data_IF_562508060582
#
_entry.id   IF_562508060582
#
_cell.length_a   1.000
_cell.length_b   1.000
_cell.length_c   1.000
_cell.angle_alpha   90.00
_cell.angle_beta   90.00
_cell.angle_gamma   90.00
#
_symmetry.space_group_name_H-M   'P 1'
#
loop_
_entity.id
_entity.type
_entity.pdbx_description
1 polymer ?
#
# COMPACT_ATOMS: atom_id res chain seq x y z
N UNK A 1 2.10 -14.08 3.43
CA UNK A 1 2.63 -13.46 3.33
C UNK A 1 1.76 -11.71 3.76
N UNK A 2 2.20 -11.26 4.66
CA UNK A 2 1.33 -9.94 5.49
C UNK A 2 1.55 -8.59 4.08
N UNK A 3 0.08 -8.34 3.83
CA UNK A 3 0.13 -7.01 2.98
C UNK A 3 -0.31 -6.03 3.51
N UNK A 4 -0.57 -5.69 5.35
CA UNK A 4 -0.97 -4.64 5.77
C UNK A 4 -0.03 -4.71 7.34
N UNK A 5 0.54 -2.73 7.53
CA UNK A 5 1.57 -2.70 8.50
C UNK A 5 0.64 -2.86 9.75
N UNK A 6 -0.90 -2.85 9.78
CA UNK A 6 -1.82 -2.89 10.88
C UNK A 6 -1.82 -4.32 11.87
N UNK A 7 -1.27 -5.18 10.99
CA UNK A 7 -1.56 -6.63 11.24
C UNK A 7 -0.52 -7.15 12.07
N UNK A 8 -0.43 -7.59 13.89
CA UNK A 8 0.58 -8.06 14.44
C UNK A 8 0.51 -9.49 14.86
N UNK A 9 1.20 -10.06 14.48
CA UNK A 9 0.90 -12.12 15.06
C UNK A 9 2.21 -12.11 15.93
N UNK A 10 1.85 -12.71 16.61
CA UNK A 10 2.66 -13.83 18.21
C UNK A 10 2.65 -15.22 17.38
N UNK A 11 3.70 -15.96 17.31
CA UNK A 11 3.76 -17.24 17.99
C UNK A 11 3.81 -17.48 18.83
N UNK A 12 2.73 -18.13 19.68
CA UNK A 12 2.72 -18.78 20.83
C UNK A 12 2.79 -20.32 21.01
N UNK A 13 3.50 -21.16 20.00
CA UNK A 13 3.51 -22.67 19.90
C UNK A 13 4.97 -22.32 22.01
N UNK A 14 5.73 -21.65 21.65
CA UNK A 14 6.39 -21.44 22.93
C UNK A 14 5.56 -21.54 24.33
N UNK A 15 4.93 -21.18 24.09
CA UNK A 15 3.16 -21.45 25.72
C UNK A 15 2.61 -22.19 25.54
N UNK A 16 2.25 -22.60 24.21
CA UNK A 16 1.22 -23.55 24.10
C UNK A 16 1.25 -25.59 24.80
N UNK A 17 0.68 -25.85 26.11
CA UNK A 17 1.03 -27.49 26.24
C UNK A 17 0.45 -28.14 25.46
N UNK A 18 -0.01 -27.75 23.63
CA UNK A 18 0.12 -28.78 22.84
C UNK A 18 1.35 -28.48 21.67
N UNK A 19 1.68 -29.60 21.71
CA UNK A 19 3.13 -29.66 21.03
C UNK A 19 3.01 -29.88 19.74
N UNK A 20 1.77 -30.30 19.13
CA UNK A 20 1.57 -29.88 17.73
C UNK A 20 0.38 -29.22 17.04
N UNK A 21 0.11 -28.24 17.97
CA UNK A 21 -1.27 -27.38 17.30
C UNK A 21 0.25 -25.78 17.39
N UNK A 22 0.10 -25.30 16.00
CA UNK A 22 0.88 -24.18 16.05
C UNK A 22 -0.61 -23.22 16.11
N UNK A 23 -0.53 -22.52 16.58
CA UNK A 23 -1.41 -21.41 17.54
C UNK A 23 -0.81 -20.13 16.75
N UNK A 24 -1.46 -19.11 15.79
CA UNK A 24 -0.73 -17.64 15.77
C UNK A 24 -1.93 -16.87 16.33
N UNK A 25 -1.24 -15.80 17.06
CA UNK A 25 -2.27 -15.12 17.63
C UNK A 25 -2.25 -13.92 17.11
N UNK A 26 -3.11 -13.18 16.06
CA UNK A 26 -3.52 -11.68 15.65
C UNK A 26 -3.77 -10.98 16.86
N UNK A 27 -3.36 -9.32 17.09
CA UNK A 27 -3.39 -8.55 17.73
C UNK A 27 -4.92 -7.75 17.19
N UNK A 28 -5.67 -7.04 17.92
CA UNK A 28 -6.12 -6.67 17.58
C UNK A 28 -6.12 -5.45 16.93
N UNK A 29 -6.90 -4.61 15.86
CA UNK A 29 -6.42 -3.19 15.67
C UNK A 29 -5.98 -2.52 16.96
N UNK A 30 -4.89 -1.69 16.50
CA UNK A 30 -4.46 -0.48 17.30
C UNK A 30 -5.68 0.54 17.04
N UNK A 31 -6.11 1.06 18.57
CA UNK A 31 -7.48 2.09 18.91
C UNK A 31 -6.46 3.17 18.98
N UNK A 32 -6.61 4.79 18.69
CA UNK A 32 -6.13 5.78 18.77
C UNK A 32 -7.16 6.52 19.61
N UNK A 33 -7.37 7.09 20.96
CA UNK A 33 -8.21 7.72 21.32
C UNK A 33 -8.77 8.79 21.28
N UNK A 34 -8.34 9.82 20.24
CA UNK A 34 -9.05 10.94 19.72
C UNK A 34 -9.74 10.36 18.38
N UNK A 35 -9.65 9.23 17.84
CA UNK A 35 -10.58 8.65 16.88
C UNK A 35 -11.73 7.97 17.27
N UNK A 36 -12.90 8.50 16.22
CA UNK A 36 -14.45 7.37 16.91
C UNK A 36 -14.03 6.14 16.10
N UNK A 37 -15.15 5.26 16.95
CA UNK A 37 -15.18 3.90 16.53
C UNK A 37 -15.38 3.71 15.42
N UNK A 38 -16.10 4.86 14.41
CA UNK A 38 -16.17 4.60 12.90
C UNK A 38 -15.06 4.54 12.02
N UNK A 39 -14.16 5.66 12.59
CA UNK A 39 -12.56 5.53 11.68
C UNK A 39 -11.73 4.79 12.27
N UNK A 40 -12.28 3.72 13.41
CA UNK A 40 -11.57 2.75 13.66
C UNK A 40 -11.77 1.33 12.68
N UNK A 41 -13.37 1.58 12.68
CA UNK A 41 -13.52 0.33 11.66
C UNK A 41 -13.13 0.29 10.61
N UNK A 42 -13.07 1.81 9.80
CA UNK A 42 -12.75 1.80 8.02
C UNK A 42 -11.20 2.14 7.97
N UNK A 43 -10.70 2.37 9.06
CA UNK A 43 -9.13 3.23 8.68
C UNK A 43 -8.53 1.26 9.47
N UNK A 44 -8.68 1.06 10.65
CA UNK A 44 -7.58 0.53 11.13
C UNK A 44 -8.43 -1.34 11.14
N UNK A 45 -9.67 -1.36 10.79
CA UNK A 45 -10.08 -2.82 10.93
C UNK A 45 -9.23 -3.70 9.79
N UNK A 46 -9.05 -4.82 10.05
CA UNK A 46 -8.95 -6.42 8.79
C UNK A 46 -9.82 -7.34 8.98
N UNK A 47 -9.54 -7.61 8.00
CA UNK A 47 -10.16 -8.94 7.59
C UNK A 47 -9.92 -10.02 7.35
N UNK A 48 -9.76 -11.13 7.87
CA UNK A 48 -9.78 -12.82 7.53
C UNK A 48 -10.22 -13.35 6.26
N UNK A 49 -9.94 -13.98 5.41
CA UNK A 49 -10.62 -15.16 4.20
C UNK A 49 -9.71 -16.34 4.25
N UNK A 50 -10.56 -17.32 3.86
CA UNK A 50 -9.72 -18.51 3.52
C UNK A 50 -9.51 -18.54 2.31
N UNK A 51 -8.32 -18.53 1.60
CA UNK A 51 -7.97 -18.54 0.40
C UNK A 51 -7.56 -19.48 -0.54
N UNK A 52 -6.92 -20.55 0.34
CA UNK A 52 -7.20 -22.22 -0.25
C UNK A 52 -7.00 -23.11 0.90
N UNK A 53 -7.72 -24.18 0.82
CA UNK A 53 -7.66 -25.40 2.09
C UNK A 53 -7.21 -26.81 0.89
N UNK A 54 -6.78 -26.76 1.81
CA UNK A 54 -6.68 -29.02 1.35
C UNK A 54 -6.39 -29.61 2.41
N UNK A 55 -6.03 -31.10 2.41
CA UNK A 55 -6.49 -32.37 3.39
C UNK A 55 -5.51 -31.58 4.71
N UNK A 56 -4.61 -30.96 4.71
CA UNK A 56 -3.43 -30.84 5.85
C UNK A 56 -3.45 -29.42 6.08
N UNK A 57 -3.55 -28.45 5.16
CA UNK A 57 -3.59 -26.91 5.04
C UNK A 57 -4.48 -26.22 5.08
N UNK A 58 -4.51 -25.08 5.31
CA UNK A 58 -5.67 -23.95 5.18
C UNK A 58 -4.67 -22.81 5.17
N UNK A 59 -4.58 -22.01 4.10
CA UNK A 59 -4.50 -20.90 3.59
C UNK A 59 -4.77 -19.65 4.36
N UNK A 60 -5.03 -18.61 5.34
CA UNK A 60 -5.49 -17.36 5.59
C UNK A 60 -4.67 -16.28 4.94
N UNK A 61 -5.99 -15.84 3.99
CA UNK A 61 -5.47 -14.22 3.63
C UNK A 61 -6.13 -13.24 4.67
N UNK A 62 -5.05 -12.29 5.09
CA UNK A 62 -5.62 -11.16 6.34
C UNK A 62 -5.28 -10.02 5.15
N UNK A 63 -6.10 -9.17 4.93
CA UNK A 63 -6.57 -8.00 4.42
C UNK A 63 -6.84 -6.73 5.43
N UNK A 64 -6.34 -5.63 5.08
CA UNK A 64 -6.60 -4.42 5.88
C UNK A 64 -8.15 -3.58 4.87
N UNK A 65 -8.73 -3.17 5.49
CA UNK A 65 -9.89 -2.54 5.42
C UNK A 65 -10.11 -1.33 4.10
N UNK A 66 -9.28 -0.72 4.55
CA UNK A 66 -8.65 0.59 3.47
C UNK A 66 -8.30 0.11 2.16
N UNK A 67 -7.54 -1.19 2.16
CA UNK A 67 -6.87 -2.07 0.81
C UNK A 67 -8.18 -2.83 0.04
N UNK A 68 -8.88 -3.02 1.00
CA UNK A 68 -10.26 -3.78 0.60
C UNK A 68 -10.92 -2.84 0.14
N UNK A 69 -11.36 -1.73 0.33
CA UNK A 69 -12.03 -0.40 -0.30
C UNK A 69 -11.44 0.00 -1.70
N UNK A 70 -10.28 0.07 -1.56
CA UNK A 70 -9.69 0.63 -2.73
C UNK A 70 -8.93 -0.12 -3.94
N UNK A 71 -9.01 -1.72 -3.90
CA UNK A 71 -8.31 -2.86 -4.71
C UNK A 71 -9.40 -2.70 -6.36
N UNK A 72 -10.72 -3.10 -6.38
CA UNK A 72 -11.18 -2.76 -7.07
C UNK A 72 -11.26 -1.33 -8.01
N UNK A 73 -10.74 -0.11 -7.81
CA UNK A 73 -10.58 0.72 -8.62
C UNK A 73 -9.14 0.58 -9.40
N UNK A 74 -8.04 0.17 -7.96
CA UNK A 74 -7.07 0.12 -8.76
C UNK A 74 -6.89 -0.41 -9.64
N UNK A 75 -7.69 -2.09 -9.66
CA UNK A 75 -7.70 -3.06 -10.66
C UNK A 75 -8.14 -2.11 -12.23
N UNK A 76 -9.67 -1.44 -11.75
CA UNK A 76 -9.92 -0.89 -12.80
C UNK A 76 -9.39 0.15 -13.56
N UNK A 77 -8.01 1.11 -13.13
CA UNK A 77 -7.31 2.13 -13.18
C UNK A 77 -6.66 1.38 -14.32
N UNK A 78 -5.57 0.30 -13.68
CA UNK A 78 -5.04 -0.81 -13.91
C UNK A 78 -5.25 -1.07 -15.23
N UNK A 79 -6.52 -1.77 -15.71
CA UNK A 79 -7.04 -2.32 -16.87
C UNK A 79 -6.86 -1.18 -18.00
N UNK A 80 -7.38 0.09 -17.62
CA UNK A 80 -7.59 1.15 -18.55
C UNK A 80 -6.13 1.87 -19.24
N UNK A 81 -5.28 1.12 -17.93
CA UNK A 81 -3.55 1.43 -18.57
C UNK A 81 -3.08 0.79 -19.15
N UNK A 82 -3.65 -0.76 -19.57
CA UNK A 82 -3.17 -1.77 -20.05
C UNK A 82 -2.02 -2.59 -19.30
N UNK A 83 -2.43 -2.41 -17.91
CA UNK A 83 -1.40 -2.84 -16.80
C UNK A 83 -0.18 -2.35 -17.22
N UNK A 84 -0.22 -0.85 -17.79
CA UNK A 84 1.53 -0.59 -17.62
C UNK A 84 1.79 0.23 -16.69
N UNK A 85 1.00 0.59 -15.67
CA UNK A 85 1.54 1.40 -14.53
C UNK A 85 1.34 0.50 -13.07
N UNK A 86 2.38 0.55 -12.33
CA UNK A 86 2.44 0.13 -11.15
C UNK A 86 1.33 -0.26 -10.04
N UNK A 87 0.84 -0.93 -9.77
CA UNK A 87 -0.35 -0.90 -8.97
C UNK A 87 -0.17 -0.36 -7.80
N UNK A 88 0.96 -0.60 -7.03
CA UNK A 88 1.01 0.28 -5.92
C UNK A 88 0.86 2.07 -5.96
N UNK A 89 1.81 2.52 -7.49
CA UNK A 89 1.03 3.97 -7.49
C UNK A 89 -0.09 4.29 -8.04
N UNK A 90 -0.70 3.39 -8.40
CA UNK A 90 -2.34 3.60 -8.37
C UNK A 90 -2.72 3.96 -7.89
N UNK A 91 -2.56 3.04 -6.73
CA UNK A 91 -3.07 2.93 -5.13
C UNK A 91 -2.98 3.93 -4.43
N UNK A 92 -1.82 4.32 -4.51
CA UNK A 92 -1.28 5.75 -3.52
C UNK A 92 -2.32 6.98 -4.30
N UNK A 93 -2.44 6.83 -5.47
CA UNK A 93 -2.96 8.10 -6.36
C UNK A 93 -4.17 8.02 -5.56
N UNK A 94 -5.20 7.04 -6.24
CA UNK A 94 -6.05 6.91 -5.26
C UNK A 94 -6.63 7.39 -3.96
N UNK A 95 -5.91 6.57 -2.87
CA UNK A 95 -6.37 6.64 -1.30
C UNK A 95 -5.88 8.15 -0.92
N UNK A 96 -4.41 8.24 -1.49
CA UNK A 96 -3.59 9.40 -0.70
C UNK A 96 -4.11 10.77 -0.85
N UNK A 97 -4.29 10.51 -2.61
CA UNK A 97 -4.29 11.97 -3.55
C UNK A 97 -5.93 12.31 -4.27
N UNK A 98 -6.91 11.51 -3.88
CA UNK A 98 -8.18 11.22 -4.53
C UNK A 98 -9.22 11.32 -3.66
N UNK A 99 -8.84 9.99 -2.39
CA UNK A 99 -10.12 9.94 -1.82
C UNK A 99 -10.81 9.07 -2.64
N UNK A 100 -10.11 8.19 -3.57
CA UNK A 100 -11.19 7.49 -4.39
C UNK A 100 -11.86 7.60 -5.30
N UNK A 101 -11.33 8.85 -5.75
CA UNK A 101 -12.29 9.08 -7.07
C UNK A 101 -11.24 9.02 -7.91
N UNK A 102 -11.87 7.74 -9.31
CA UNK A 102 -11.06 7.28 -10.43
C UNK A 102 -10.73 8.70 -11.12
N UNK A 103 -11.72 9.24 -11.63
CA UNK A 103 -11.37 10.35 -12.62
C UNK A 103 -10.51 11.20 -11.94
N UNK A 104 -10.18 11.60 -10.94
CA UNK A 104 -9.63 12.56 -10.32
C UNK A 104 -7.92 12.02 -10.44
N UNK A 105 -8.17 10.73 -9.69
CA UNK A 105 -6.53 9.53 -10.00
C UNK A 105 -6.77 9.43 -11.35
N UNK A 106 -6.88 8.93 -12.31
CA UNK A 106 -6.77 9.15 -13.44
C UNK A 106 -6.09 10.19 -14.63
N UNK A 107 -6.60 11.25 -14.23
CA UNK A 107 -6.58 12.51 -14.41
C UNK A 107 -4.88 13.46 -13.64
N UNK A 108 -4.52 12.65 -12.50
CA UNK A 108 -3.90 13.14 -11.86
C UNK A 108 -2.27 12.07 -12.26
N UNK A 109 -2.60 10.71 -12.79
CA UNK A 109 -1.77 9.69 -13.01
C UNK A 109 -1.64 10.41 -14.47
N UNK A 110 -2.01 10.75 -15.46
CA UNK A 110 -2.04 11.51 -16.56
C UNK A 110 -0.98 12.30 -16.57
N UNK A 111 -1.88 13.10 -15.44
CA UNK A 111 -0.77 14.87 -15.49
C UNK A 111 1.03 14.19 -15.03
N UNK A 112 1.05 12.65 -13.74
CA UNK A 112 2.10 13.06 -13.66
C UNK A 112 3.29 11.88 -15.00
N UNK A 113 2.88 11.21 -15.56
CA UNK A 113 2.79 10.45 -16.52
C UNK A 113 3.81 11.87 -17.69
N UNK A 114 2.65 12.68 -17.72
CA UNK A 114 3.63 13.97 -18.79
C UNK A 114 4.95 14.63 -18.06
N UNK A 115 4.66 14.82 -16.74
CA UNK A 115 5.68 15.17 -15.84
C UNK A 115 7.27 14.42 -15.69
N UNK A 116 7.00 12.86 -15.50
CA UNK A 116 7.93 12.01 -15.71
C UNK A 116 9.04 12.12 -16.41
N UNK A 117 8.39 12.50 -18.14
CA UNK A 117 9.33 12.60 -19.07
C UNK A 117 9.97 13.86 -19.78
N UNK A 118 8.77 14.79 -18.73
CA UNK A 118 9.74 16.62 -19.03
C UNK A 118 10.83 16.89 -18.59
N UNK A 119 11.77 17.33 -19.15
CA UNK A 119 13.04 18.19 -18.32
C UNK A 119 13.54 17.05 -17.58
N UNK A 120 13.86 15.73 -18.26
CA UNK A 120 14.84 15.13 -17.60
C UNK A 120 14.47 14.88 -16.01
N UNK A 121 13.16 14.90 -15.77
CA UNK A 121 12.79 15.02 -14.29
C UNK A 121 13.02 13.39 -14.02
N UNK A 122 12.55 12.39 -14.69
CA UNK A 122 13.33 10.49 -14.22
C UNK A 122 14.50 10.90 -14.31
N UNK A 123 15.57 11.66 -14.93
CA UNK A 123 17.36 11.32 -14.49
C UNK A 123 17.11 11.98 -13.18
N UNK A 124 16.36 13.51 -13.27
CA UNK A 124 17.07 14.09 -11.98
C UNK A 124 16.51 12.94 -10.34
N UNK A 125 15.89 12.28 -10.08
CA UNK A 125 15.00 11.42 -9.23
C UNK A 125 16.59 10.44 -9.66
N UNK A 126 17.00 9.48 -10.75
CA UNK A 126 18.05 8.64 -10.45
C UNK A 126 19.10 9.43 -9.61
N UNK A 127 19.73 10.58 -10.25
CA UNK A 127 20.41 11.04 -8.80
C UNK A 127 20.28 10.84 -7.35
N UNK A 128 18.51 11.39 -7.37
CA UNK A 128 18.30 10.86 -5.64
C UNK A 128 18.13 9.77 -5.30
N UNK A 129 17.94 8.07 -5.93
CA UNK A 129 16.98 7.41 -5.51
C UNK A 129 17.67 6.46 -4.53
N UNK A 130 19.05 7.09 -3.38
CA UNK A 130 20.04 6.73 -2.71
C UNK A 130 19.21 7.45 -1.02
N UNK A 131 18.81 8.56 -1.50
CA UNK A 131 18.11 9.66 -0.79
C UNK A 131 16.66 8.58 -0.08
N UNK A 132 16.14 7.76 -1.29
CA UNK A 132 14.93 7.22 -0.69
C UNK A 132 14.95 5.57 0.28
N UNK A 133 15.71 5.23 -0.66
CA UNK A 133 16.86 3.99 -0.16
C UNK A 133 17.03 3.76 1.45
N UNK A 134 17.88 4.90 1.49
CA UNK A 134 18.36 4.78 3.04
C UNK A 134 17.34 5.14 4.02
N UNK A 135 16.10 5.38 3.34
CA UNK A 135 14.55 5.62 4.86
C UNK A 135 14.04 4.62 3.88
N UNK A 136 14.14 2.95 3.74
CA UNK A 136 13.64 2.05 3.23
C UNK A 136 12.47 2.25 1.88
N UNK A 137 12.64 3.34 1.34
CA UNK A 137 11.70 3.58 0.30
C UNK A 137 11.82 3.61 -1.18
N UNK A 138 11.30 1.99 -1.58
CA UNK A 138 11.78 0.82 -1.67
C UNK A 138 10.83 0.70 -3.58
N UNK A 139 9.60 1.27 -3.28
CA UNK A 139 9.05 1.99 -4.83
C UNK A 139 9.41 2.78 -5.75
N UNK A 140 10.18 2.91 -6.86
CA UNK A 140 10.78 4.24 -7.26
C UNK A 140 9.45 4.48 -7.82
N UNK A 141 8.60 4.53 -8.59
CA UNK A 141 7.45 5.11 -9.30
C UNK A 141 6.86 5.65 -8.29
N UNK A 142 6.00 5.17 -7.29
CA UNK A 142 5.61 5.89 -5.98
C UNK A 142 6.33 6.73 -5.42
N UNK A 143 7.93 6.65 -5.25
CA UNK A 143 9.13 8.12 -4.81
C UNK A 143 8.91 8.85 -6.04
N UNK A 144 8.82 8.75 -7.21
CA UNK A 144 8.82 9.84 -8.27
C UNK A 144 7.45 10.74 -8.30
N UNK A 145 6.50 9.93 -7.91
CA UNK A 145 4.89 9.95 -7.50
C UNK A 145 5.07 11.48 -6.31
N UNK A 146 6.19 11.03 -5.27
CA UNK A 146 6.15 12.16 -4.31
C UNK A 146 6.82 12.97 -4.68
N UNK A 147 8.09 12.78 -5.73
CA UNK A 147 8.59 13.97 -5.99
C UNK A 147 7.71 15.15 -6.74
N UNK A 148 7.32 14.49 -7.75
CA UNK A 148 5.95 15.30 -8.56
C UNK A 148 5.00 15.78 -7.30
N UNK A 149 4.50 15.86 -6.69
CA UNK A 149 3.77 16.50 -5.38
C UNK A 149 4.45 17.15 -4.99
N UNK A 150 5.53 17.09 -4.61
CA UNK A 150 6.00 18.31 -3.80
C UNK A 150 6.55 19.27 -4.94
N UNK A 151 6.69 19.08 -5.76
CA UNK A 151 7.27 20.11 -6.84
C UNK A 151 5.59 20.99 -7.06
N UNK A 152 4.51 20.33 -6.76
CA UNK A 152 2.98 21.16 -6.95
C UNK A 152 2.53 21.75 -6.14
N UNK A 153 2.44 20.89 -5.08
CA UNK A 153 1.97 21.45 -3.63
C UNK A 153 2.77 21.98 -2.62
N UNK A 154 3.98 22.05 -2.86
CA UNK A 154 5.19 23.13 -2.15
C UNK A 154 5.14 22.59 -0.41
N UNK A 155 4.62 21.29 -0.06
CA UNK A 155 5.02 20.86 1.13
C UNK A 155 4.10 19.31 1.42
N UNK A 156 4.84 18.18 2.12
CA UNK A 156 5.93 18.25 2.45
C UNK A 156 7.25 17.58 1.86
N UNK A 157 9.01 17.87 1.90
CA UNK A 157 9.73 16.89 1.51
C UNK A 157 9.23 15.64 0.48
N UNK A 158 9.49 15.51 -0.78
CA UNK A 158 9.48 14.15 -1.42
C UNK A 158 9.99 12.63 -0.35
N UNK A 159 10.92 12.75 0.22
CA UNK A 159 11.26 12.18 0.92
C UNK A 159 10.27 11.22 1.54
N UNK A 160 9.80 12.48 2.96
CA UNK A 160 9.02 12.41 4.01
C UNK A 160 7.40 11.68 3.47
N UNK A 161 7.08 12.28 2.33
CA UNK A 161 5.92 11.83 1.44
C UNK A 161 5.84 10.40 1.36
N UNK A 162 6.94 9.48 0.95
CA UNK A 162 7.54 8.68 0.29
C UNK A 162 7.71 8.13 1.35
N UNK A 163 8.17 8.10 2.75
CA UNK A 163 8.31 6.93 4.16
C UNK A 163 6.95 6.98 3.98
N UNK A 164 5.74 8.05 4.47
CA UNK A 164 4.35 8.54 4.70
C UNK A 164 4.00 6.89 4.04
N UNK A 165 3.89 7.18 3.05
CA UNK A 165 3.23 6.34 2.33
C UNK A 165 4.05 4.88 2.40
N UNK A 166 4.96 4.81 2.46
CA UNK A 166 5.76 3.27 2.96
C UNK A 166 5.36 2.76 4.04
N UNK A 167 5.38 3.54 4.56
CA UNK A 167 5.07 3.03 6.74
C UNK A 167 3.66 3.03 6.68
N UNK A 168 2.58 3.89 6.27
CA UNK A 168 1.20 4.04 6.71
C UNK A 168 0.05 3.25 5.32
N UNK A 169 0.86 2.90 4.36
CA UNK A 169 0.15 1.99 3.12
C UNK A 169 0.73 0.66 2.87
N UNK A 170 2.05 0.31 3.26
CA UNK A 170 2.49 -0.67 3.05
C UNK A 170 3.12 -1.14 1.98
N UNK A 171 2.53 -0.25 0.50
CA UNK A 171 2.52 -0.91 -0.62
C UNK A 171 1.63 -2.08 -0.93
N UNK A 172 0.74 -2.55 -0.68
CA UNK A 172 -0.16 -4.00 -0.48
C UNK A 172 0.08 -4.41 -1.57
N UNK A 173 0.28 -4.27 -3.31
CA UNK A 173 0.94 -4.71 -4.31
C UNK A 173 2.01 -5.24 -4.87
N UNK A 174 2.47 -6.56 -4.58
CA UNK A 174 3.36 -7.46 -5.00
C UNK A 174 3.60 -7.48 -6.82
N UNK A 175 4.98 -7.96 -7.22
CA UNK A 175 4.91 -8.02 -8.91
C UNK A 175 3.58 -9.67 -9.12
N UNK A 176 3.33 -10.37 -8.33
CA UNK A 176 2.59 -11.54 -8.35
C UNK A 176 0.98 -10.78 -9.42
N UNK A 177 0.57 -9.66 -8.23
CA UNK A 177 -0.30 -9.37 -8.43
C UNK A 177 -0.38 -8.67 -9.74
N UNK A 178 0.11 -8.43 -10.59
CA UNK A 178 0.10 -7.28 -11.89
C UNK A 178 -0.15 -8.59 -12.85
N UNK A 179 -0.17 -9.72 -12.44
CA UNK A 179 -0.85 -10.95 -13.39
C UNK A 179 -2.61 -11.40 -13.44
N UNK A 180 -2.90 -10.40 -12.44
CA UNK A 180 -4.43 -10.57 -12.16
C UNK A 180 -5.40 -9.55 -13.83
#
# INVERSE_FOLDING_TARGET
MRRSPHIYSCDVSWISPFKHEHEILFARSVIYPYRDEKAHKEEYAWNAKVESEDEYTQMILLTWVQYDQYIQQTMQISAMWNHQIDLNLIYVALDYCCEGDINKASNLLLKFKTWKFRDDNEQKYKKRINEFLKKRCCNHDVNLLCVFLSERDKEPTDVGCAVGNTINNGLPFVKKDNKM
#
